data_IF_593414281033
#
_entry.id   IF_593414281033
#
_cell.length_a   1.000
_cell.length_b   1.000
_cell.length_c   1.000
_cell.angle_alpha   90.00
_cell.angle_beta   90.00
_cell.angle_gamma   90.00
#
_symmetry.space_group_name_H-M   'P 1'
#
loop_
_entity.id
_entity.type
_entity.pdbx_description
1 polymer ?
#
# COMPACT_ATOMS: atom_id res chain seq x y z
N UNK A 1 29.01 14.97 2.84
CA UNK A 1 27.86 14.40 3.21
C UNK A 1 26.83 14.17 2.41
N UNK A 2 26.34 12.97 2.15
CA UNK A 2 25.44 12.38 1.72
C UNK A 2 23.82 12.89 1.75
N UNK A 3 23.08 13.60 -0.01
CA UNK A 3 21.95 14.00 0.30
C UNK A 3 21.13 12.60 -0.39
N UNK A 4 19.83 12.79 0.14
CA UNK A 4 18.67 11.91 -0.49
C UNK A 4 17.61 12.67 -0.95
N UNK A 5 17.43 11.81 -2.26
CA UNK A 5 16.50 12.55 -2.96
C UNK A 5 15.47 11.78 -3.35
N UNK A 6 14.29 12.04 -2.57
CA UNK A 6 12.59 11.24 -2.78
C UNK A 6 11.98 11.86 -4.28
N UNK A 7 11.52 11.60 -4.77
CA UNK A 7 10.49 11.85 -6.14
C UNK A 7 9.17 11.08 -5.86
N UNK A 8 8.26 11.49 -6.51
CA UNK A 8 7.04 10.74 -6.58
C UNK A 8 6.02 11.69 -7.79
N UNK A 9 6.13 10.73 -9.24
CA UNK A 9 5.09 11.36 -10.08
C UNK A 9 3.74 10.56 -9.99
N UNK A 10 2.37 11.27 -9.87
CA UNK A 10 0.68 10.77 -10.05
C UNK A 10 -0.42 11.44 -11.01
N UNK A 11 -0.81 10.87 -11.55
CA UNK A 11 -1.71 10.89 -12.46
C UNK A 11 -2.76 9.88 -13.12
N UNK A 12 -3.57 10.66 -13.92
CA UNK A 12 -4.75 9.92 -14.91
C UNK A 12 -4.63 9.75 -16.48
N UNK A 13 -4.81 8.21 -16.06
CA UNK A 13 -5.25 8.34 -17.56
C UNK A 13 -6.41 7.26 -18.41
N UNK A 14 -6.55 7.71 -19.15
CA UNK A 14 -7.67 6.66 -19.60
C UNK A 14 -7.76 5.04 -19.73
N UNK A 15 -8.66 4.46 -19.48
CA UNK A 15 -8.55 2.88 -19.56
C UNK A 15 -10.02 2.40 -20.08
N UNK A 16 -10.33 1.24 -20.69
CA UNK A 16 -11.04 0.08 -20.92
C UNK A 16 -11.00 -0.64 -19.86
N UNK A 17 -10.47 -0.77 -19.34
CA UNK A 17 -10.20 -2.10 -18.06
C UNK A 17 -11.52 -1.93 -17.18
N UNK A 18 -12.25 -2.79 -16.77
CA UNK A 18 -13.56 -2.51 -15.54
C UNK A 18 -13.08 -1.84 -13.93
N UNK A 19 -13.86 -1.50 -13.45
CA UNK A 19 -13.42 -1.31 -12.16
C UNK A 19 -13.36 -2.60 -11.67
N UNK A 20 -12.61 -2.10 -10.33
CA UNK A 20 -12.12 -3.54 -9.38
C UNK A 20 -13.24 -3.41 -8.24
N UNK A 21 -13.48 -4.99 -8.24
CA UNK A 21 -14.28 -4.85 -7.16
C UNK A 21 -14.05 -3.90 -5.18
N UNK A 22 -14.94 -3.65 -5.09
CA UNK A 22 -15.31 -2.87 -3.97
C UNK A 22 -13.68 -1.48 -4.20
N UNK A 23 -13.55 -0.92 -5.23
CA UNK A 23 -12.82 -0.15 -5.32
C UNK A 23 -11.39 -0.11 -4.63
N UNK A 24 -10.75 -0.98 -4.77
CA UNK A 24 -9.30 -1.85 -4.06
C UNK A 24 -8.27 -1.32 -5.28
N UNK A 25 -7.12 -1.25 -4.36
CA UNK A 25 -6.23 -0.99 -5.10
C UNK A 25 -4.93 -1.48 -5.31
N UNK A 26 -4.90 -1.89 -6.56
CA UNK A 26 -3.85 -2.84 -7.18
C UNK A 26 -2.74 -2.84 -7.30
N UNK A 27 -1.87 -4.03 -6.52
CA UNK A 27 -0.45 -3.46 -7.27
C UNK A 27 0.35 -3.75 -8.52
N UNK A 28 1.04 -3.40 -9.03
CA UNK A 28 1.74 -3.65 -10.69
C UNK A 28 2.85 -4.25 -10.55
N UNK A 29 3.08 -4.89 -11.49
CA UNK A 29 4.64 -5.76 -11.98
C UNK A 29 5.78 -4.47 -11.49
N UNK A 30 5.71 -3.14 -11.89
CA UNK A 30 6.66 -2.54 -12.19
C UNK A 30 6.59 -1.49 -10.94
N UNK A 31 5.85 -2.19 -9.99
CA UNK A 31 5.97 -1.23 -8.46
C UNK A 31 5.21 -0.40 -8.46
N UNK A 32 4.48 0.23 -9.37
CA UNK A 32 3.49 1.10 -9.45
C UNK A 32 2.05 0.81 -8.50
N UNK A 33 1.07 1.31 -8.51
CA UNK A 33 -0.20 1.19 -7.53
C UNK A 33 -1.29 1.86 -8.59
N UNK A 34 -2.43 1.16 -8.52
CA UNK A 34 -3.09 1.42 -9.43
C UNK A 34 -5.03 1.31 -8.88
N UNK A 35 -5.33 2.38 -9.35
CA UNK A 35 -7.44 2.00 -9.30
C UNK A 35 -7.86 2.94 -10.45
N UNK A 36 -9.14 1.76 -10.52
CA UNK A 36 -9.90 2.05 -11.53
C UNK A 36 -10.89 2.76 -11.16
N UNK A 37 -11.04 4.09 -11.41
CA UNK A 37 -12.63 4.28 -11.32
C UNK A 37 -13.89 4.65 -12.31
N UNK A 38 -15.10 4.06 -11.71
CA UNK A 38 -15.99 4.18 -13.01
C UNK A 38 -16.27 5.97 -13.29
N UNK A 39 -16.50 5.96 -14.76
CA UNK A 39 -16.52 7.32 -15.46
C UNK A 39 -17.46 7.91 -14.98
N UNK A 40 -18.55 7.91 -13.87
CA UNK A 40 -19.61 8.82 -13.26
C UNK A 40 -18.46 9.46 -11.97
N UNK A 41 -17.37 9.14 -11.98
CA UNK A 41 -16.13 9.66 -11.02
C UNK A 41 -15.43 10.95 -11.57
N UNK A 42 -15.81 11.06 -12.81
CA UNK A 42 -14.55 12.00 -13.68
C UNK A 42 -14.37 13.09 -13.43
N UNK A 43 -15.93 13.88 -12.37
CA UNK A 43 -15.68 15.35 -12.40
C UNK A 43 -15.64 15.42 -11.25
N UNK A 44 -15.71 14.41 -10.32
CA UNK A 44 -15.66 14.69 -9.05
C UNK A 44 -14.62 14.70 -8.16
N UNK A 45 -14.32 16.26 -7.38
CA UNK A 45 -13.04 15.92 -6.96
C UNK A 45 -12.72 15.13 -5.67
N UNK A 46 -13.44 14.89 -4.84
CA UNK A 46 -13.76 14.17 -3.58
C UNK A 46 -13.23 12.66 -3.93
N UNK A 47 -13.72 12.31 -5.13
CA UNK A 47 -13.44 11.27 -5.56
C UNK A 47 -12.07 10.85 -6.20
N UNK A 48 -11.71 11.93 -7.12
CA UNK A 48 -10.34 11.90 -7.52
C UNK A 48 -9.38 12.25 -6.25
N UNK A 49 -9.78 13.04 -5.34
CA UNK A 49 -8.59 13.02 -4.71
C UNK A 49 -8.50 11.85 -3.56
N UNK A 50 -9.39 11.01 -3.30
CA UNK A 50 -9.35 9.79 -2.41
C UNK A 50 -8.71 9.36 -3.44
N UNK A 51 -9.04 9.06 -4.44
CA UNK A 51 -8.59 8.09 -5.30
C UNK A 51 -6.72 7.89 -5.28
N UNK A 52 -6.58 9.54 -5.84
CA UNK A 52 -5.06 9.87 -5.91
C UNK A 52 -4.20 9.06 -4.26
N UNK A 53 -4.94 9.46 -3.18
CA UNK A 53 -4.60 9.18 -1.49
C UNK A 53 -4.51 7.53 -1.75
N UNK A 54 -5.85 6.70 -1.93
CA UNK A 54 -5.31 5.21 -1.82
C UNK A 54 -4.66 4.78 -2.15
N UNK A 55 -4.17 5.20 -3.45
CA UNK A 55 -3.74 4.72 -4.69
C UNK A 55 -1.93 5.08 -4.05
N UNK A 56 -1.48 5.96 -3.63
CA UNK A 56 -0.35 6.62 -3.64
C UNK A 56 0.00 6.03 -2.03
N UNK A 57 -0.37 5.75 -1.30
CA UNK A 57 -0.07 5.74 -0.02
C UNK A 57 0.24 4.35 0.19
N UNK A 58 0.01 3.33 -0.35
CA UNK A 58 1.04 1.84 0.10
C UNK A 58 2.15 2.25 -0.94
N UNK A 59 2.61 3.17 -1.90
CA UNK A 59 3.91 3.54 -2.72
C UNK A 59 4.37 3.99 -1.81
N UNK A 60 4.20 4.54 -0.93
CA UNK A 60 4.73 5.41 0.02
C UNK A 60 5.32 4.66 0.83
N UNK A 61 4.61 3.85 1.56
CA UNK A 61 4.90 2.83 2.96
C UNK A 61 5.91 2.41 2.06
N UNK A 62 5.89 1.32 0.67
CA UNK A 62 7.13 0.48 0.50
C UNK A 62 8.21 1.17 0.06
N UNK A 63 7.97 2.26 -0.06
CA UNK A 63 9.60 2.87 -0.49
C UNK A 63 9.90 3.63 1.45
N UNK A 64 9.41 4.07 1.83
CA UNK A 64 9.88 4.16 3.69
C UNK A 64 10.51 2.91 3.98
N UNK A 65 9.86 1.86 4.22
CA UNK A 65 10.53 0.58 4.33
C UNK A 65 11.80 0.05 4.03
N UNK A 66 11.62 0.04 2.75
CA UNK A 66 13.02 -0.53 2.00
C UNK A 66 14.01 0.81 2.35
N UNK A 67 14.12 1.96 2.30
CA UNK A 67 15.07 2.93 2.73
C UNK A 67 15.34 2.55 3.98
N UNK A 68 14.75 2.39 5.15
CA UNK A 68 14.74 1.87 6.13
C UNK A 68 15.74 0.53 6.39
N UNK A 69 15.06 -0.68 5.84
CA UNK A 69 15.82 -1.78 5.62
C UNK A 69 17.48 -1.72 5.26
N UNK A 70 17.67 -0.73 4.26
CA UNK A 70 19.11 -0.32 4.02
C UNK A 70 19.88 0.24 4.39
N UNK A 71 19.06 0.90 5.39
CA UNK A 71 20.22 2.48 6.20
C UNK A 71 20.15 1.99 7.42
N UNK A 72 19.42 0.78 8.14
CA UNK A 72 19.69 0.22 8.78
C UNK A 72 20.39 -1.41 9.52
N UNK A 73 22.13 -0.62 9.69
CA UNK A 73 22.70 -2.47 9.61
C UNK A 73 22.19 -3.44 10.29
N UNK A 74 22.51 -4.68 9.91
CA UNK A 74 21.97 -6.02 10.00
C UNK A 74 21.99 -5.98 11.73
N UNK A 75 22.68 -5.80 12.23
CA UNK A 75 23.39 -5.75 13.89
C UNK A 75 22.11 -4.88 14.45
N UNK A 76 21.38 -4.18 14.13
CA UNK A 76 20.11 -3.62 15.19
C UNK A 76 18.63 -3.69 14.21
N UNK A 77 18.40 -5.08 13.74
CA UNK A 77 16.81 -5.50 13.36
C UNK A 77 16.09 -6.12 14.45
N UNK A 78 15.62 -4.95 14.97
CA UNK A 78 14.52 -5.59 16.36
C UNK A 78 13.34 -4.79 15.39
N UNK A 79 12.98 -5.79 14.56
CA UNK A 79 11.49 -6.00 13.34
C UNK A 79 10.20 -5.93 14.85
N UNK A 80 9.58 -4.46 14.22
CA UNK A 80 7.92 -4.92 15.17
C UNK A 80 7.95 -6.25 15.06
N UNK A 81 7.21 -6.81 16.12
CA UNK A 81 6.62 -8.41 16.10
C UNK A 81 5.18 -7.86 15.60
N UNK A 82 4.97 -8.02 14.40
CA UNK A 82 3.18 -8.29 14.15
C UNK A 82 2.17 -9.08 15.44
N UNK A 83 1.38 -8.42 16.26
CA UNK A 83 0.91 -9.61 17.37
C UNK A 83 -0.33 -10.04 16.16
N UNK A 84 -0.18 -11.50 15.97
CA UNK A 84 -1.14 -12.21 15.21
C UNK A 84 -2.50 -12.33 16.92
N UNK A 85 -3.12 -11.66 16.52
CA UNK A 85 -4.66 -11.71 17.58
C UNK A 85 -5.36 -13.02 16.80
N UNK A 86 -5.39 -13.71 17.31
CA UNK A 86 -6.08 -15.15 16.71
C UNK A 86 -6.09 -15.98 18.28
N UNK A 87 -7.18 -15.93 18.89
CA UNK A 87 -8.42 -16.65 19.37
C UNK A 87 -7.70 -17.90 20.26
N UNK A 88 -7.79 -17.71 22.20
CA UNK A 88 -8.00 -18.89 22.90
C UNK A 88 -9.10 -19.78 22.31
N UNK A 89 -8.86 -21.32 22.19
CA UNK A 89 -9.65 -21.90 22.30
C UNK A 89 -9.59 -23.01 23.34
N UNK A 90 -9.52 -23.32 24.30
CA UNK A 90 -9.78 -24.73 25.31
C UNK A 90 -10.07 -25.83 24.25
N UNK A 91 -9.58 -26.89 24.89
CA UNK A 91 -9.87 -28.01 24.23
C UNK A 91 -9.15 -29.23 25.77
N UNK A 92 -9.69 -29.57 26.27
CA UNK A 92 -9.90 -30.68 27.13
C UNK A 92 -10.00 -31.74 26.89
N UNK A 93 -8.57 -32.69 26.30
CA UNK A 93 -9.10 -34.44 26.69
C UNK A 93 -8.41 -34.72 27.64
N UNK A 94 -9.47 -35.57 28.10
CA UNK A 94 -9.19 -36.22 29.26
C UNK A 94 -8.79 -38.13 28.65
N UNK A 95 -7.49 -38.85 29.12
CA UNK A 95 -7.40 -40.40 28.80
C UNK A 95 -6.54 -40.92 29.83
#
# INVERSE_FOLDING_TARGET
>A
MRNIKANISVGFSETQEPVMENNSVERMDDGSFTLILDSQNEFNIDHLENALLQTSYPALLAVLFEHLEQAVPTSRKRLPRFVQSGRLKTKTIIH
#
